data_IF_701487862375
#
_entry.id   IF_701487862375
#
_cell.length_a   1.000
_cell.length_b   1.000
_cell.length_c   1.000
_cell.angle_alpha   90.00
_cell.angle_beta   90.00
_cell.angle_gamma   90.00
#
_symmetry.space_group_name_H-M   'P 1'
#
loop_
_entity.id
_entity.type
_entity.pdbx_description
1 polymer ?
#
# COMPACT_ATOMS: atom_id res chain seq x y z
N UNK A 1 10.48 2.75 -2.06
CA UNK A 1 9.03 2.79 -2.35
C UNK A 1 8.66 1.67 -1.67
N UNK A 2 7.57 1.06 -1.24
CA UNK A 2 6.43 -0.13 -1.26
C UNK A 2 5.68 -0.05 -1.70
N UNK A 3 4.70 -1.39 -2.06
CA UNK A 3 3.81 -1.62 -2.64
C UNK A 3 2.93 -2.44 -1.75
N UNK A 4 1.37 -1.76 -1.74
CA UNK A 4 0.28 -2.12 -0.85
C UNK A 4 -0.82 -2.79 -2.07
N UNK A 5 -1.25 -3.74 -2.32
CA UNK A 5 -2.43 -4.63 -2.75
C UNK A 5 -3.16 -4.66 -2.15
N UNK A 6 -5.15 -4.34 -1.94
CA UNK A 6 -5.62 -4.46 -1.36
C UNK A 6 -7.31 -4.68 -2.35
N UNK A 7 -8.00 -5.71 -2.15
CA UNK A 7 -9.36 -5.90 -2.45
C UNK A 7 -10.15 -5.26 -2.69
N UNK A 8 -10.10 -4.46 -2.27
CA UNK A 8 -11.15 -2.91 -1.92
C UNK A 8 -10.95 -1.95 -3.12
N UNK A 9 -11.78 -1.04 -3.18
CA UNK A 9 -11.84 0.16 -3.98
C UNK A 9 -11.70 1.10 -2.86
N UNK A 10 -10.93 1.67 -2.83
CA UNK A 10 -10.40 3.10 -2.06
C UNK A 10 -10.30 4.49 -2.76
N UNK A 11 -10.47 4.52 -4.30
CA UNK A 11 -10.42 5.34 -4.57
C UNK A 11 -11.23 6.86 -3.97
N UNK A 12 -12.07 6.45 -3.60
CA UNK A 12 -12.88 7.95 -3.14
C UNK A 12 -12.67 8.60 -1.72
N UNK A 13 -11.69 7.60 -0.90
CA UNK A 13 -11.20 7.57 0.24
C UNK A 13 -10.06 8.35 0.01
N UNK A 14 -8.96 7.91 -1.14
CA UNK A 14 -7.73 8.46 -0.87
C UNK A 14 -7.86 9.54 -1.96
N UNK A 15 -8.63 11.06 -1.73
CA UNK A 15 -8.49 12.19 -2.71
C UNK A 15 -7.23 12.45 -2.92
N UNK A 16 -6.71 13.20 -3.48
CA UNK A 16 -5.56 14.16 -4.05
C UNK A 16 -5.06 15.36 -3.18
N UNK A 17 -3.65 15.38 -2.74
CA UNK A 17 -3.59 16.50 -1.81
C UNK A 17 -3.97 16.53 -0.09
N UNK A 18 -4.91 15.50 0.01
CA UNK A 18 -5.82 15.28 1.48
C UNK A 18 -4.36 14.11 2.10
N UNK A 19 -4.14 14.24 3.26
CA UNK A 19 -3.12 13.91 4.64
C UNK A 19 -4.52 12.73 4.53
N UNK A 20 -4.02 11.35 4.39
CA UNK A 20 -4.67 10.61 5.39
C UNK A 20 -3.42 10.01 6.53
N UNK A 21 -4.01 9.33 7.43
CA UNK A 21 -3.70 8.89 8.69
C UNK A 21 -3.95 7.09 8.92
N UNK A 22 -2.29 6.25 8.51
CA UNK A 22 -2.89 4.89 8.86
C UNK A 22 -2.26 4.30 10.32
N UNK A 23 -3.78 4.36 10.89
CA UNK A 23 -4.21 4.09 12.38
C UNK A 23 -3.21 2.57 12.41
N UNK A 24 -3.20 1.59 11.50
CA UNK A 24 -2.83 0.49 11.52
C UNK A 24 -1.82 -0.24 10.93
N UNK A 25 -1.01 -1.27 11.58
CA UNK A 25 0.12 -1.72 11.06
C UNK A 25 -0.33 -2.08 10.00
N UNK A 26 0.41 -1.84 8.73
CA UNK A 26 -0.20 -2.12 7.54
C UNK A 26 0.88 -2.78 6.64
N UNK A 27 1.21 -4.26 6.18
CA UNK A 27 2.07 -4.46 5.46
C UNK A 27 2.25 -4.19 3.94
N UNK A 28 3.80 -3.79 3.78
CA UNK A 28 3.93 -3.27 2.64
C UNK A 28 4.76 -4.05 2.35
N UNK A 29 5.28 -4.61 0.42
CA UNK A 29 6.00 -4.85 0.12
C UNK A 29 7.43 -3.86 -0.70
N UNK A 30 8.19 -5.04 -0.80
CA UNK A 30 9.10 -4.23 -2.09
C UNK A 30 8.63 -4.61 -3.20
N UNK A 31 7.95 -5.86 -3.29
CA UNK A 31 8.01 -6.65 -5.08
C UNK A 31 6.10 -5.80 -5.55
N UNK A 32 6.24 -5.41 -6.11
CA UNK A 32 4.81 -4.60 -7.06
C UNK A 32 4.03 -6.31 -7.51
N UNK A 33 5.05 -6.77 -7.81
CA UNK A 33 4.24 -8.53 -8.09
C UNK A 33 3.48 -9.58 -7.12
N UNK A 34 4.28 -9.08 -5.94
CA UNK A 34 3.94 -9.74 -4.26
C UNK A 34 2.20 -8.89 -3.89
N UNK A 35 2.81 -7.31 -4.16
CA UNK A 35 1.55 -6.51 -4.07
C UNK A 35 0.27 -7.19 -4.76
N UNK A 36 0.86 -7.27 -6.40
CA UNK A 36 -0.30 -7.77 -7.40
C UNK A 36 -1.37 -8.88 -6.80
N UNK A 37 -0.43 -9.80 -6.60
CA UNK A 37 -1.02 -11.33 -6.54
C UNK A 37 -1.79 -11.23 -4.70
N UNK A 38 -1.58 -10.06 -3.89
CA UNK A 38 -2.78 -9.80 -2.66
C UNK A 38 -3.98 -9.29 -3.37
N UNK A 39 -3.63 -8.40 -4.65
CA UNK A 39 -5.28 -7.75 -5.27
C UNK A 39 -6.13 -8.48 -5.45
N UNK A 40 -5.36 -9.89 -6.06
CA UNK A 40 -5.96 -11.56 -6.32
C UNK A 40 -6.56 -12.55 -5.56
N UNK A 41 -6.14 -12.36 -4.23
CA UNK A 41 -6.77 -13.47 -3.62
C UNK A 41 -8.24 -13.36 -2.71
N UNK A 42 -8.96 -12.01 -3.42
CA UNK A 42 -10.07 -11.55 -2.96
C UNK A 42 -11.31 -11.88 -3.54
N UNK A 43 -11.09 -12.38 -4.79
CA UNK A 43 -12.19 -12.99 -5.60
C UNK A 43 -12.84 -11.35 -6.91
N UNK A 44 -11.49 -11.32 -7.69
CA UNK A 44 -12.04 -10.41 -9.22
C UNK A 44 -12.69 -9.17 -9.14
N UNK A 45 -13.13 -8.79 -7.52
CA UNK A 45 -13.86 -7.48 -7.13
C UNK A 45 -13.17 -6.09 -8.14
N UNK A 46 -13.56 -5.14 -7.31
CA UNK A 46 -12.61 -3.70 -7.64
C UNK A 46 -11.81 -3.56 -6.19
N UNK A 47 -10.31 -3.54 -6.98
CA UNK A 47 -9.22 -3.70 -5.74
C UNK A 47 -8.04 -2.31 -6.04
N UNK A 48 -7.31 -1.98 -4.95
CA UNK A 48 -5.80 -0.85 -4.72
C UNK A 48 -5.12 -1.37 -4.90
N UNK A 49 -3.94 -0.57 -5.76
CA UNK A 49 -2.77 -0.81 -5.67
C UNK A 49 -2.14 0.36 -5.06
N UNK A 50 -1.71 0.90 -3.70
CA UNK A 50 -1.48 1.74 -3.59
C UNK A 50 0.23 1.85 -3.15
N UNK A 51 1.15 2.79 -4.23
CA UNK A 51 2.66 3.36 -4.49
C UNK A 51 2.98 3.63 -3.25
N UNK A 52 4.11 3.38 -2.11
CA UNK A 52 4.39 4.35 -1.13
C UNK A 52 5.57 4.51 -0.88
N UNK A 53 5.98 5.56 -0.25
CA UNK A 53 7.38 6.57 -0.50
C UNK A 53 6.94 6.67 0.49
N UNK A 54 7.83 6.31 1.48
CA UNK A 54 8.19 6.03 2.88
C UNK A 54 9.65 6.37 3.37
N UNK A 55 9.89 7.07 4.18
CA UNK A 55 10.94 7.62 4.63
C UNK A 55 11.39 6.10 5.89
N UNK A 56 10.37 5.86 7.31
CA UNK A 56 10.14 5.53 8.30
C UNK A 56 10.20 4.16 8.49
N UNK A 57 9.92 3.64 7.42
CA UNK A 57 9.46 2.36 7.44
C UNK A 57 10.11 1.54 7.83
N UNK A 58 10.07 -0.04 8.76
CA UNK A 58 10.86 -0.70 9.41
C UNK A 58 11.09 -2.16 8.28
N UNK A 59 12.25 -2.01 7.83
CA UNK A 59 12.34 -3.41 7.09
C UNK A 59 12.76 -4.26 8.24
N UNK A 60 11.52 -5.46 8.53
CA UNK A 60 11.70 -6.99 8.95
C UNK A 60 11.67 -7.77 8.11
N UNK A 61 12.33 -7.79 7.44
CA UNK A 61 12.26 -9.32 6.38
C UNK A 61 13.36 -9.91 7.06
N UNK A 62 14.18 -9.75 8.05
CA UNK A 62 15.49 -10.32 8.83
C UNK A 62 14.84 -11.15 9.98
N UNK A 63 13.28 -10.39 10.41
CA UNK A 63 12.62 -11.70 11.43
C UNK A 63 11.29 -11.58 10.83
N UNK A 64 11.28 -11.90 9.40
CA UNK A 64 9.84 -12.79 8.95
C UNK A 64 9.87 -13.89 8.61
N UNK A 65 9.23 -15.14 8.89
CA UNK A 65 8.93 -16.34 9.03
C UNK A 65 9.21 -16.50 7.00
N UNK A 66 9.23 -15.51 6.47
CA UNK A 66 8.76 -15.33 5.02
C UNK A 66 9.58 -14.01 4.66
N UNK A 67 11.23 -14.24 4.76
CA UNK A 67 12.21 -13.45 4.26
C UNK A 67 12.27 -12.96 2.73
N UNK A 68 11.58 -13.56 1.53
CA UNK A 68 11.19 -12.83 0.43
C UNK A 68 10.23 -12.52 0.30
N UNK A 69 9.56 -11.69 1.38
CA UNK A 69 8.29 -11.18 1.26
C UNK A 69 8.37 -9.71 0.82
N UNK A 70 9.80 -9.43 1.55
CA UNK A 70 10.32 -8.23 1.96
C UNK A 70 9.54 -7.26 2.33
N UNK A 71 9.48 -7.68 3.61
CA UNK A 71 8.05 -6.66 4.78
C UNK A 71 8.85 -5.99 4.79
N UNK A 72 8.01 -4.73 4.65
CA UNK A 72 8.49 -3.19 5.74
C UNK A 72 7.24 -2.67 6.48
N UNK A 73 7.13 -2.72 7.75
CA UNK A 73 6.04 -2.12 8.42
C UNK A 73 6.10 -0.76 8.55
N UNK A 74 4.53 -0.12 8.32
CA UNK A 74 4.88 1.24 9.01
C UNK A 74 4.38 1.88 10.81
N UNK A 75 4.87 2.80 11.41
CA UNK A 75 4.67 2.71 12.48
C UNK A 75 2.75 3.37 12.61
N UNK A 76 2.21 2.98 13.59
CA UNK A 76 0.99 2.99 13.54
C UNK A 76 0.74 4.68 13.58
N UNK A 77 -0.14 5.41 12.99
CA UNK A 77 -0.15 6.53 12.74
C UNK A 77 0.62 7.38 12.11
N UNK A 78 1.00 6.90 11.10
CA UNK A 78 1.66 7.73 9.79
C UNK A 78 0.98 8.38 9.36
N UNK A 79 1.56 9.75 8.65
CA UNK A 79 0.63 10.39 8.35
C UNK A 79 0.93 10.05 6.85
N UNK A 80 -0.05 10.25 5.30
CA UNK A 80 0.17 9.87 4.11
C UNK A 80 -0.20 11.08 3.20
N UNK A 81 0.48 11.87 2.49
CA UNK A 81 0.04 12.61 1.36
C UNK A 81 -0.51 11.64 0.25
N UNK A 82 -1.74 11.73 -0.31
CA UNK A 82 -2.20 11.61 -1.36
C UNK A 82 -1.60 12.24 -2.37
N UNK A 83 -0.51 11.60 -3.33
CA UNK A 83 0.20 12.44 -4.51
C UNK A 83 -0.78 12.20 -5.55
N UNK A 84 -1.10 10.93 -6.36
CA UNK A 84 -1.80 10.99 -7.35
C UNK A 84 -2.98 10.12 -7.11
N UNK A 85 -4.12 10.05 -7.68
CA UNK A 85 -4.67 8.71 -8.31
C UNK A 85 -5.54 8.49 -9.49
N UNK A 86 -5.46 7.23 -9.50
CA UNK A 86 -5.97 6.81 -10.88
C UNK A 86 -7.04 5.28 -11.07
N UNK A 87 -7.79 5.23 -11.68
CA UNK A 87 -8.79 4.29 -12.43
C UNK A 87 -8.26 3.23 -13.44
N UNK A 88 -7.53 2.01 -13.03
CA UNK A 88 -7.17 1.45 -14.66
C UNK A 88 -8.21 0.30 -14.59
N UNK A 89 -9.55 0.32 -15.10
CA UNK A 89 -10.00 -0.47 -15.21
C UNK A 89 -10.89 -0.97 -14.23
N UNK A 90 -11.00 -1.78 -13.15
CA UNK A 90 -10.83 -2.30 -11.63
C UNK A 90 -10.14 -2.05 -10.68
N UNK A 91 -8.97 -1.43 -10.72
CA UNK A 91 -7.93 -0.85 -10.02
C UNK A 91 -8.10 0.26 -9.92
N UNK A 92 -8.31 1.07 -8.49
CA UNK A 92 -7.69 2.14 -8.11
C UNK A 92 -5.99 2.30 -7.66
N UNK A 93 -4.74 2.51 -8.72
CA UNK A 93 -3.86 3.11 -8.27
C UNK A 93 -3.56 4.25 -7.81
N UNK A 94 -2.95 4.18 -6.59
CA UNK A 94 -3.07 5.22 -5.84
C UNK A 94 -1.64 5.32 -5.56
N UNK A 95 -1.01 6.84 -5.39
CA UNK A 95 0.32 7.11 -4.87
C UNK A 95 0.16 7.88 -3.92
N UNK A 96 1.33 8.08 -2.72
CA UNK A 96 1.20 8.50 -1.48
C UNK A 96 2.69 8.41 -0.93
N UNK A 97 2.81 9.51 -0.80
CA UNK A 97 3.91 9.87 0.05
C UNK A 97 4.13 10.16 1.69
N UNK A 98 4.94 9.58 2.80
CA UNK A 98 5.25 9.68 3.55
C UNK A 98 5.38 11.68 3.92
N UNK A 99 4.89 12.01 5.30
CA UNK A 99 4.86 13.17 5.66
C UNK A 99 5.67 13.16 7.34
#
# INVERSE_FOLDING_TARGET
>A
TLWRGIAVDLFDEYKEGKIITWWSISSCTADINVAKNFMSCLGGGAASLITLHCKTACDVSGLSFYPHECESLLQPGTKLKVLSRRKKGNIAEIEVEEV
#
